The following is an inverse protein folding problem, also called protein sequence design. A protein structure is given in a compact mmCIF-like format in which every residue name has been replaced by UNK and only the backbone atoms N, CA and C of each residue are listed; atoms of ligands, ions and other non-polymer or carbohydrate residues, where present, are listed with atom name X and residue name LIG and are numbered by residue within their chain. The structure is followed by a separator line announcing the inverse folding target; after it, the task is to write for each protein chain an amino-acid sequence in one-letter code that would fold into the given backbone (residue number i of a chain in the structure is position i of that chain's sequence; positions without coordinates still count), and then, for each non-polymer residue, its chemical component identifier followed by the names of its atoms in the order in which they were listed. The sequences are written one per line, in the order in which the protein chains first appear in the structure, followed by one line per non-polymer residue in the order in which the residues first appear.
data_IF_209123308838
#
_entry.id   IF_209123308838
#
_cell.length_a   1.000
_cell.length_b   1.000
_cell.length_c   1.000
_cell.angle_alpha   90.00
_cell.angle_beta   90.00
_cell.angle_gamma   90.00
#
_symmetry.space_group_name_H-M   'P 1'
#
loop_
_entity.id
_entity.type
_entity.pdbx_description
1 polymer ?
#
# COMPACT_ATOMS: atom_id res chain seq x y z
N UNK A 1 26.02 -17.41 -48.07
CA UNK A 1 26.30 -16.48 -47.19
C UNK A 1 25.30 -16.36 -46.67
N UNK A 2 25.27 -15.98 -45.00
CA UNK A 2 25.09 -14.93 -43.59
C UNK A 2 23.13 -14.92 -44.31
N UNK A 3 22.50 -15.24 -43.01
CA UNK A 3 22.99 -15.35 -41.63
C UNK A 3 21.55 -15.93 -40.86
N UNK A 4 21.66 -16.68 -39.90
CA UNK A 4 20.92 -17.16 -38.91
C UNK A 4 20.40 -15.95 -37.74
N UNK A 5 20.75 -14.76 -37.66
CA UNK A 5 20.58 -13.54 -37.38
C UNK A 5 19.68 -12.86 -36.96
N UNK A 6 18.50 -13.83 -37.52
CA UNK A 6 16.92 -13.00 -37.31
C UNK A 6 16.04 -13.81 -36.26
N UNK A 7 16.52 -14.75 -35.83
CA UNK A 7 16.20 -15.60 -34.38
C UNK A 7 15.76 -15.08 -33.38
N UNK A 8 16.07 -14.01 -33.01
CA UNK A 8 16.03 -13.46 -31.79
C UNK A 8 15.22 -12.35 -31.07
N UNK A 9 14.75 -11.43 -31.89
CA UNK A 9 14.28 -9.98 -31.76
C UNK A 9 13.19 -9.75 -31.32
N UNK A 10 11.91 -10.13 -32.20
CA UNK A 10 10.88 -10.25 -32.32
C UNK A 10 9.12 -11.00 -31.52
N UNK A 11 10.06 -11.75 -30.60
CA UNK A 11 8.66 -12.24 -30.46
C UNK A 11 9.29 -12.82 -29.02
N UNK A 12 10.17 -11.69 -28.48
CA UNK A 12 9.69 -11.64 -26.57
C UNK A 12 8.46 -10.75 -26.03
N UNK A 13 7.63 -9.89 -27.06
CA UNK A 13 6.44 -9.23 -26.80
C UNK A 13 5.46 -10.52 -26.70
N UNK A 14 4.97 -11.27 -25.87
CA UNK A 14 3.57 -11.59 -25.32
C UNK A 14 3.51 -12.80 -24.19
N UNK A 15 4.46 -12.72 -23.33
CA UNK A 15 4.00 -13.53 -21.85
C UNK A 15 4.38 -12.26 -20.84
N UNK A 16 4.13 -10.98 -20.83
CA UNK A 16 4.20 -10.45 -19.85
C UNK A 16 2.78 -10.52 -19.07
N UNK A 17 2.21 -11.37 -18.60
CA UNK A 17 1.10 -12.08 -18.08
C UNK A 17 1.62 -12.64 -16.80
N UNK A 18 3.16 -12.16 -15.71
CA UNK A 18 3.27 -12.39 -14.59
C UNK A 18 3.61 -10.87 -13.99
N UNK A 19 1.91 -10.28 -14.00
CA UNK A 19 2.22 -9.33 -13.00
C UNK A 19 2.75 -10.14 -12.03
N UNK A 20 3.86 -9.42 -10.91
CA UNK A 20 4.88 -9.65 -10.15
C UNK A 20 3.73 -8.84 -8.83
N UNK A 21 2.38 -9.52 -8.65
CA UNK A 21 2.16 -9.58 -7.20
C UNK A 21 2.88 -9.84 -6.21
N UNK A 22 3.52 -8.81 -6.04
CA UNK A 22 4.35 -8.60 -4.63
C UNK A 22 3.43 -8.40 -3.41
N UNK A 23 2.76 -9.80 -2.87
CA UNK A 23 2.21 -9.50 -1.56
C UNK A 23 2.95 -9.00 -0.62
N UNK A 24 2.99 -7.81 -0.28
CA UNK A 24 3.46 -7.16 0.82
C UNK A 24 3.03 -7.63 1.93
N UNK A 25 3.57 -8.91 2.20
CA UNK A 25 2.56 -9.22 3.93
C UNK A 25 3.31 -8.33 4.54
N UNK A 26 2.41 -7.48 5.06
CA UNK A 26 2.46 -6.42 6.69
C UNK A 26 2.54 -7.35 7.15
N UNK A 27 3.58 -7.62 8.25
CA UNK A 27 3.96 -8.22 9.18
C UNK A 27 3.27 -7.41 10.26
N UNK A 28 1.75 -7.88 10.50
CA UNK A 28 0.83 -7.23 11.64
C UNK A 28 1.28 -8.27 12.91
N UNK A 29 3.03 -8.15 13.53
CA UNK A 29 3.33 -8.93 14.71
C UNK A 29 3.90 -8.08 15.21
N UNK A 30 3.38 -7.31 16.59
CA UNK A 30 4.23 -6.56 17.64
C UNK A 30 5.64 -7.27 17.50
N UNK A 31 6.36 -6.25 16.98
CA UNK A 31 7.74 -6.04 16.82
C UNK A 31 7.98 -5.12 16.30
N UNK A 32 8.31 -4.11 17.47
CA UNK A 32 9.39 -2.53 17.18
C UNK A 32 10.28 -2.90 16.39
N UNK A 33 10.77 -1.71 15.57
CA UNK A 33 11.49 -1.71 14.30
C UNK A 33 11.49 -2.38 13.22
N UNK A 34 11.09 -2.22 12.00
CA UNK A 34 11.14 -2.38 10.99
C UNK A 34 12.68 -2.32 10.53
N UNK A 35 13.57 -3.01 10.63
CA UNK A 35 15.62 -1.97 10.40
C UNK A 35 15.03 -1.66 9.41
N UNK A 36 15.28 -0.75 8.56
CA UNK A 36 15.65 0.37 7.26
C UNK A 36 16.54 -0.21 6.47
N UNK A 37 16.82 -1.32 6.43
CA UNK A 37 18.04 -2.27 6.17
C UNK A 37 17.73 -2.00 4.60
N UNK A 38 18.52 -1.57 4.00
CA UNK A 38 18.70 -1.48 2.69
C UNK A 38 17.90 -2.10 1.29
N UNK A 39 16.63 -1.50 1.58
CA UNK A 39 16.00 -1.25 -0.24
C UNK A 39 16.85 -0.45 -0.56
N UNK A 40 17.73 -0.76 -1.52
CA UNK A 40 18.41 -0.34 -2.34
C UNK A 40 17.86 0.46 -3.68
N UNK A 41 16.65 0.21 -4.22
CA UNK A 41 16.29 0.07 -5.24
C UNK A 41 15.39 1.67 -4.54
N UNK A 42 15.63 2.77 -5.46
CA UNK A 42 14.70 3.95 -5.62
C UNK A 42 13.41 3.71 -5.61
N UNK A 43 12.15 2.94 -6.22
CA UNK A 43 11.10 2.24 -6.40
C UNK A 43 10.37 1.70 -5.29
N UNK A 44 11.60 0.95 -4.09
CA UNK A 44 11.08 0.43 -2.68
C UNK A 44 11.19 1.41 -1.43
N UNK A 45 12.24 2.48 -1.52
CA UNK A 45 12.26 3.85 -0.94
C UNK A 45 10.92 4.46 -1.17
N UNK A 46 10.45 4.58 -2.64
CA UNK A 46 8.99 5.22 -2.33
C UNK A 46 8.05 4.68 -1.82
N UNK A 47 8.11 3.13 -2.29
CA UNK A 47 7.05 2.70 -1.85
C UNK A 47 6.65 2.42 -0.44
N UNK A 48 7.56 2.36 0.43
CA UNK A 48 7.74 2.84 2.04
C UNK A 48 7.90 4.12 2.30
N UNK A 49 7.71 5.16 1.43
CA UNK A 49 7.23 6.27 1.70
C UNK A 49 6.13 6.75 1.81
N UNK A 50 5.17 5.97 0.65
CA UNK A 50 4.04 5.91 0.53
C UNK A 50 2.86 4.90 1.69
N UNK A 51 3.49 3.69 1.97
CA UNK A 51 2.95 2.64 2.68
C UNK A 51 2.75 3.56 4.10
N UNK A 52 3.87 4.90 4.39
CA UNK A 52 3.82 5.38 5.69
C UNK A 52 2.72 6.66 5.19
N UNK A 53 3.00 7.38 4.39
CA UNK A 53 1.53 7.96 4.17
C UNK A 53 0.23 7.55 4.20
N UNK A 54 -0.02 6.08 3.82
CA UNK A 54 -1.32 5.80 3.84
C UNK A 54 -1.81 5.24 5.06
N UNK A 55 -0.24 4.84 5.85
CA UNK A 55 -0.98 4.30 7.96
C UNK A 55 -1.37 6.05 8.31
N UNK A 56 -0.25 7.15 8.33
CA UNK A 56 -1.17 8.27 8.51
C UNK A 56 -2.76 8.84 7.99
N UNK A 57 -2.85 8.71 6.60
CA UNK A 57 -4.42 8.64 6.22
C UNK A 57 -5.35 7.66 6.84
N UNK A 58 -4.76 6.64 7.01
CA UNK A 58 -5.93 5.71 7.97
C UNK A 58 -6.01 5.39 9.51
N UNK A 59 -4.95 6.58 9.64
CA UNK A 59 -4.89 7.11 11.48
C UNK A 59 -6.34 7.99 11.86
N UNK A 60 -6.14 9.05 10.85
CA UNK A 60 -6.99 10.42 10.07
C UNK A 60 -8.40 9.78 10.08
N UNK A 61 -8.51 9.09 9.20
CA UNK A 61 -10.04 8.55 8.93
C UNK A 61 -10.80 7.64 10.40
N UNK A 62 -9.50 6.83 10.77
CA UNK A 62 -10.00 6.70 12.25
C UNK A 62 -10.37 7.20 13.12
N UNK A 63 -9.66 8.33 13.38
CA UNK A 63 -10.10 9.75 14.37
C UNK A 63 -11.28 10.22 13.42
N UNK A 64 -11.77 10.70 12.72
CA UNK A 64 -12.72 11.38 11.64
C UNK A 64 -14.05 10.53 11.91
N UNK A 65 -13.81 8.99 12.13
CA UNK A 65 -15.05 8.30 12.23
C UNK A 65 -15.29 7.95 13.46
N UNK A 66 -14.07 8.26 14.74
CA UNK A 66 -14.44 8.35 15.91
C UNK A 66 -15.40 9.87 16.22
N UNK A 67 -15.19 10.85 15.53
CA UNK A 67 -15.56 12.25 16.02
C UNK A 67 -16.90 12.82 15.58
N UNK A 68 -17.05 11.91 14.14
CA UNK A 68 -18.76 11.42 13.63
C UNK A 68 -19.36 10.81 14.70
N UNK A 69 -19.10 9.46 15.16
CA UNK A 69 -19.82 8.75 16.03
C UNK A 69 -19.94 9.28 17.56
N UNK A 70 -19.28 9.98 18.07
CA UNK A 70 -19.46 11.09 19.41
C UNK A 70 -20.52 11.74 19.28
N UNK A 71 -20.63 12.51 17.61
CA UNK A 71 -21.45 13.79 17.46
C UNK A 71 -22.55 12.88 17.26
N UNK A 72 -23.04 11.96 16.43
CA UNK A 72 -24.19 11.48 16.43
C UNK A 72 -24.23 10.77 17.95
N UNK A 73 -23.86 10.45 18.43
CA UNK A 73 -23.94 9.75 20.29
C UNK A 73 -24.50 11.36 21.17
N UNK A 74 -24.05 12.90 20.68
CA UNK A 74 -24.36 13.86 21.52
C UNK A 74 -26.07 14.05 20.86
N UNK A 75 -25.99 14.00 19.56
CA UNK A 75 -27.33 14.22 18.37
C UNK A 75 -28.57 13.26 19.56
N UNK A 76 -28.17 12.32 19.53
CA UNK A 76 -29.16 11.03 20.21
C UNK A 76 -29.54 11.45 21.61
N UNK A 77 -28.28 11.78 22.61
CA UNK A 77 -28.50 12.28 24.13
C UNK A 77 -29.53 13.33 24.30
N UNK A 78 -29.36 14.40 23.01
CA UNK A 78 -30.50 15.65 23.38
C UNK A 78 -31.95 15.01 22.51
N UNK A 79 -31.90 14.58 21.92
CA UNK A 79 -33.21 14.35 21.50
C UNK A 79 -33.75 13.23 22.50
N UNK A 80 -33.06 11.99 23.49
CA UNK A 80 -33.54 11.29 24.30
C UNK A 80 -34.09 12.34 25.47
N UNK A 81 -33.75 13.27 25.64
CA UNK A 81 -33.77 14.10 26.69
C UNK A 81 -35.58 14.89 26.70
N UNK A 82 -35.94 15.15 25.39
CA UNK A 82 -37.04 15.51 24.70
C UNK A 82 -38.46 14.84 25.10
#
# INVERSE_FOLDING_TARGET
GASFAELEIQQSQQEEEEGDVVEIVTTTGDRDVVDEGHFTSESAQILIGEIMRCKRDLENIQKNISDVKNKMKNIIDVLGRV
#
